data_IF_699499070051
#
_entry.id   IF_699499070051
#
_cell.length_a   1.000
_cell.length_b   1.000
_cell.length_c   1.000
_cell.angle_alpha   90.00
_cell.angle_beta   90.00
_cell.angle_gamma   90.00
#
_symmetry.space_group_name_H-M   'P 1'
#
loop_
_entity.id
_entity.type
_entity.pdbx_description
1 polymer ?
#
# COMPACT_ATOMS: atom_id res chain seq x y z
N UNK A 1 1.93 0.95 -12.16
CA UNK A 1 2.69 2.17 -12.16
C UNK A 1 3.23 2.06 -13.78
N UNK A 2 3.34 0.79 -14.56
CA UNK A 2 4.09 0.17 -15.39
C UNK A 2 3.72 2.14 -16.57
N UNK A 3 2.74 1.76 -16.78
CA UNK A 3 2.76 3.39 -17.85
C UNK A 3 3.05 4.99 -17.53
N UNK A 4 2.26 5.32 -16.46
CA UNK A 4 2.28 6.56 -15.75
C UNK A 4 2.05 5.69 -14.03
N UNK A 5 2.75 7.17 -13.21
CA UNK A 5 3.01 7.26 -12.24
C UNK A 5 2.56 8.97 -11.34
N UNK A 6 1.86 9.81 -12.43
CA UNK A 6 1.63 10.75 -11.66
C UNK A 6 0.63 11.05 -11.10
N UNK A 7 -0.71 10.47 -11.48
CA UNK A 7 -1.98 10.11 -10.53
C UNK A 7 -1.70 8.87 -8.92
N UNK A 8 -0.33 7.91 -9.29
CA UNK A 8 -0.82 7.52 -7.76
C UNK A 8 0.77 8.98 -6.69
N UNK A 9 1.66 9.17 -7.30
CA UNK A 9 2.50 10.05 -6.80
C UNK A 9 1.53 11.82 -6.16
N UNK A 10 0.52 11.93 -6.81
CA UNK A 10 -0.12 12.75 -6.62
C UNK A 10 -1.40 12.43 -5.35
N UNK A 11 -2.11 11.29 -5.61
CA UNK A 11 -2.71 10.38 -4.03
C UNK A 11 -1.22 11.09 -2.66
N UNK A 12 -0.49 10.33 -3.50
CA UNK A 12 0.29 10.15 -1.80
C UNK A 12 0.49 11.38 -1.08
N UNK A 13 0.32 12.66 -2.38
CA UNK A 13 1.13 14.17 -1.42
C UNK A 13 -0.51 14.60 -1.27
N UNK A 14 -1.47 14.71 -2.14
CA UNK A 14 -2.30 15.56 -1.61
C UNK A 14 -3.27 14.90 -1.64
N UNK A 15 -3.94 13.39 -1.74
CA UNK A 15 -5.17 13.17 -1.43
C UNK A 15 -5.30 12.56 -0.15
N UNK A 16 -4.64 12.82 0.64
CA UNK A 16 -3.84 12.02 2.45
C UNK A 16 -4.48 13.11 3.38
N UNK A 17 -4.50 13.08 3.72
CA UNK A 17 -4.36 13.40 5.32
C UNK A 17 -3.48 12.52 6.72
N UNK A 18 -2.94 13.52 7.38
CA UNK A 18 -1.61 12.75 8.43
C UNK A 18 -3.05 11.65 9.05
N UNK A 19 -2.38 10.82 9.20
CA UNK A 19 -2.70 9.70 10.04
C UNK A 19 -3.78 8.52 8.62
N UNK A 20 -3.79 9.28 7.59
CA UNK A 20 -4.94 8.20 6.74
C UNK A 20 -3.73 6.97 6.38
N UNK A 21 -4.96 5.89 6.31
CA UNK A 21 -4.41 4.35 6.01
C UNK A 21 -4.21 4.55 4.61
N UNK A 22 -2.90 3.98 4.34
CA UNK A 22 -2.43 3.85 3.02
C UNK A 22 -2.54 1.91 2.90
N UNK A 23 -2.92 1.46 2.03
CA UNK A 23 -2.52 0.28 1.42
C UNK A 23 -2.25 -0.12 0.41
N UNK A 24 -1.16 -0.63 -0.04
CA UNK A 24 -0.18 -0.95 -1.09
C UNK A 24 -0.33 -2.40 -1.22
N UNK A 25 -0.92 -2.95 -2.64
CA UNK A 25 0.16 -4.48 -3.41
C UNK A 25 0.09 -4.12 -4.94
N UNK A 26 1.24 -4.53 -5.13
CA UNK A 26 1.96 -4.82 -6.07
C UNK A 26 1.15 -5.69 -7.06
N UNK A 27 0.94 -5.62 -8.18
CA UNK A 27 0.50 -6.88 -9.29
C UNK A 27 1.52 -6.45 -10.17
N UNK A 28 1.56 -7.66 -11.25
CA UNK A 28 2.78 -7.93 -11.85
C UNK A 28 4.10 -7.06 -11.86
N UNK A 29 4.41 -5.93 -12.40
CA UNK A 29 5.58 -5.37 -11.89
C UNK A 29 5.17 -3.68 -11.37
N UNK A 30 5.89 -3.43 -10.39
CA UNK A 30 5.73 -2.33 -9.81
C UNK A 30 6.80 -1.44 -9.50
N UNK A 31 8.38 -1.97 -9.93
CA UNK A 31 9.65 -1.10 -9.92
C UNK A 31 9.71 -0.15 -11.08
N UNK A 32 9.52 -0.64 -12.24
CA UNK A 32 9.87 0.27 -13.70
C UNK A 32 9.62 1.52 -13.83
N UNK A 33 8.09 2.05 -13.32
CA UNK A 33 7.94 3.09 -13.17
C UNK A 33 7.36 3.80 -12.00
N UNK A 34 8.04 3.55 -10.77
CA UNK A 34 8.01 3.72 -9.72
C UNK A 34 9.41 4.54 -9.32
N UNK A 35 9.18 5.90 -8.94
CA UNK A 35 10.29 7.16 -8.79
C UNK A 35 10.66 6.85 -7.75
N UNK A 36 11.88 7.84 -7.19
CA UNK A 36 12.11 8.16 -6.28
C UNK A 36 11.50 8.70 -5.07
N UNK A 37 10.91 9.87 -5.67
CA UNK A 37 10.19 10.93 -5.22
C UNK A 37 8.71 9.84 -4.36
N UNK A 38 8.32 9.06 -5.12
CA UNK A 38 7.15 7.61 -5.07
C UNK A 38 7.82 7.28 -3.34
N UNK A 39 8.94 6.27 -3.70
CA UNK A 39 10.00 5.56 -2.84
C UNK A 39 9.84 6.38 -1.54
N UNK A 40 10.43 7.29 -1.69
CA UNK A 40 10.85 8.60 -0.40
C UNK A 40 9.51 8.81 0.17
N UNK A 41 8.03 9.05 -0.28
CA UNK A 41 6.80 9.47 0.36
C UNK A 41 6.51 7.73 1.26
N UNK A 42 6.84 7.03 0.78
CA UNK A 42 6.39 5.61 1.07
C UNK A 42 7.25 5.27 2.29
N UNK A 43 8.60 5.44 2.18
CA UNK A 43 9.13 5.47 3.53
C UNK A 43 8.47 6.46 4.64
N UNK A 44 7.70 7.40 3.53
CA UNK A 44 7.61 8.87 5.25
C UNK A 44 5.81 7.83 5.45
N UNK A 45 5.30 7.38 5.08
CA UNK A 45 3.91 6.44 5.36
C UNK A 45 4.21 4.93 6.15
N UNK A 46 5.94 4.65 6.55
CA UNK A 46 6.37 3.76 6.60
C UNK A 46 6.87 2.86 6.54
N UNK A 47 6.98 2.87 5.08
CA UNK A 47 7.97 1.60 4.90
C UNK A 47 9.11 1.94 5.19
N UNK A 48 10.02 0.23 5.41
CA UNK A 48 11.27 -0.22 5.43
C UNK A 48 11.59 -0.73 3.78
N UNK A 49 11.02 -1.55 3.62
CA UNK A 49 11.18 -2.15 2.69
C UNK A 49 11.04 -1.91 0.79
N UNK A 50 10.61 -0.82 0.76
CA UNK A 50 10.04 -0.54 -0.60
C UNK A 50 11.05 -0.06 -1.64
N UNK A 51 12.60 0.15 -0.88
CA UNK A 51 13.37 0.77 -2.02
C UNK A 51 14.59 -0.20 -2.10
N UNK A 52 13.75 -1.79 -1.64
CA UNK A 52 14.76 -2.90 -1.66
C UNK A 52 13.61 -4.20 -2.92
N UNK A 53 12.76 -3.57 -3.03
CA UNK A 53 12.11 -4.27 -4.69
C UNK A 53 12.57 -4.54 -5.41
N UNK A 54 12.58 -5.40 -6.40
CA UNK A 54 13.31 -5.80 -7.26
C UNK A 54 12.08 -6.18 -8.59
N UNK A 55 12.31 -5.79 -9.87
CA UNK A 55 11.54 -6.20 -11.11
C UNK A 55 10.59 -7.64 -10.70
N UNK A 56 9.36 -7.28 -10.85
CA UNK A 56 8.45 -8.15 -10.51
C UNK A 56 8.57 -9.42 -9.08
N UNK A 57 9.35 -8.66 -8.02
CA UNK A 57 8.70 -8.73 -6.83
C UNK A 57 7.84 -8.50 -6.09
N UNK A 58 6.65 -9.38 -5.54
CA UNK A 58 5.55 -8.96 -4.92
C UNK A 58 5.87 -8.13 -3.38
N UNK A 59 4.92 -7.52 -3.33
CA UNK A 59 5.27 -6.40 -2.15
C UNK A 59 3.89 -6.46 -1.82
N UNK A 60 3.33 -6.37 -0.25
CA UNK A 60 1.96 -5.49 0.21
C UNK A 60 2.67 -5.03 1.18
N UNK A 61 1.62 -3.87 1.65
CA UNK A 61 2.08 -2.91 2.78
C UNK A 61 0.89 -1.79 3.17
N UNK A 62 0.80 -2.32 4.57
CA UNK A 62 -0.20 -1.07 5.05
C UNK A 62 0.75 -0.41 6.02
N UNK A 63 0.17 0.97 5.51
CA UNK A 63 1.24 2.32 6.06
C UNK A 63 0.06 2.81 6.75
N UNK A 64 0.94 4.53 7.30
CA UNK A 64 -0.12 5.44 7.12
C UNK A 64 0.87 6.96 7.06
N UNK A 65 0.04 8.16 6.62
CA UNK A 65 0.89 9.17 5.92
C UNK A 65 1.58 9.55 7.94
N UNK A 66 2.69 10.36 7.27
CA UNK A 66 3.69 11.02 8.28
C UNK A 66 3.73 9.68 9.61
N UNK A 67 3.97 8.24 9.26
CA UNK A 67 3.88 7.42 10.16
C UNK A 67 5.97 7.19 9.66
N UNK A 68 6.50 6.86 11.21
CA UNK A 68 7.69 6.79 11.15
C UNK A 68 8.52 5.37 10.63
N UNK A 69 9.44 5.71 9.65
CA UNK A 69 9.63 4.36 8.85
C UNK A 69 10.03 3.19 9.94
N UNK A 70 9.69 2.04 9.08
CA UNK A 70 9.76 0.75 9.65
C UNK A 70 8.31 0.70 11.05
N UNK A 71 7.71 1.36 10.59
CA UNK A 71 6.08 1.01 11.63
C UNK A 71 5.06 0.48 10.60
N UNK A 72 5.26 0.60 9.35
CA UNK A 72 4.47 -0.21 8.40
C UNK A 72 4.15 -1.45 8.67
N UNK A 73 3.16 -2.36 8.68
CA UNK A 73 2.84 -3.57 8.34
C UNK A 73 3.33 -4.01 7.09
N UNK A 74 4.26 -4.77 6.80
CA UNK A 74 4.56 -4.78 5.13
C UNK A 74 5.14 -6.38 5.16
N UNK A 75 5.35 -6.91 3.61
CA UNK A 75 5.69 -8.26 3.24
C UNK A 75 6.24 -8.21 1.90
N UNK A 76 7.50 -8.59 1.83
CA UNK A 76 8.10 -8.59 0.59
C UNK A 76 8.07 -10.44 0.04
N UNK A 77 8.15 -10.34 -1.08
CA UNK A 77 8.64 -12.05 -1.61
C UNK A 77 9.43 -11.51 -3.19
N UNK A 78 10.30 -11.87 -3.13
CA UNK A 78 11.36 -11.65 -3.65
C UNK A 78 11.21 -12.74 -4.90
N UNK A 79 11.40 -12.87 -6.36
CA UNK A 79 11.21 -13.88 -7.38
C UNK A 79 12.70 -14.24 -7.26
N UNK A 80 12.38 -15.43 -7.07
CA UNK A 80 13.45 -16.34 -6.98
C UNK A 80 13.93 -16.56 -8.44
N UNK A 81 14.01 -18.05 -8.94
CA UNK A 81 14.03 -18.55 -10.40
C UNK A 81 12.88 -18.68 -10.81
N UNK A 82 11.58 -17.88 -10.32
CA UNK A 82 10.78 -17.83 -11.71
C UNK A 82 10.68 -16.72 -12.10
N UNK A 83 10.16 -16.10 -13.40
CA UNK A 83 9.66 -15.16 -13.84
C UNK A 83 8.64 -13.98 -13.05
N UNK A 84 8.07 -14.30 -12.40
CA UNK A 84 6.98 -13.63 -11.05
C UNK A 84 7.92 -14.48 -9.70
N UNK A 85 7.08 -13.43 -8.48
CA UNK A 85 7.61 -13.93 -7.17
C UNK A 85 5.75 -14.59 -6.76
N UNK A 86 6.19 -15.35 -5.62
CA UNK A 86 4.46 -16.06 -5.29
C UNK A 86 3.97 -14.32 -4.66
N UNK A 87 2.49 -14.86 -4.52
CA UNK A 87 1.59 -13.84 -3.67
C UNK A 87 2.78 -13.21 -2.33
N UNK A 88 2.84 -11.95 -2.09
CA UNK A 88 2.64 -11.40 -0.91
C UNK A 88 1.13 -11.47 -0.26
N UNK A 89 0.44 -10.90 0.88
CA UNK A 89 -0.37 -11.31 1.74
C UNK A 89 -0.18 -11.05 2.95
N UNK A 90 -1.09 -9.92 3.67
CA UNK A 90 -0.94 -9.62 5.32
C UNK A 90 -2.57 -10.23 5.43
N UNK A 91 -2.07 -10.75 6.63
CA UNK A 91 -3.67 -11.14 7.13
C UNK A 91 -3.64 -10.82 9.16
N UNK A 92 -4.85 -10.65 9.46
CA UNK A 92 -4.81 -10.32 10.71
C UNK A 92 -5.48 -8.90 10.86
N UNK A 93 -5.51 -8.88 12.38
CA UNK A 93 -5.94 -7.15 12.91
C UNK A 93 -4.64 -6.38 13.06
N UNK A 94 -5.16 -5.40 13.15
CA UNK A 94 -4.20 -4.22 13.01
C UNK A 94 -4.90 -3.43 13.95
N UNK A 95 -4.35 -2.05 15.16
CA UNK A 95 -4.77 -1.66 15.67
C UNK A 95 -4.29 0.06 14.59
N UNK A 96 -4.95 1.29 15.10
CA UNK A 96 -4.46 2.03 14.61
C UNK A 96 -4.82 3.42 15.63
N UNK A 97 -3.45 4.64 15.42
CA UNK A 97 -2.63 4.77 14.46
C UNK A 97 -1.58 3.26 14.88
N UNK A 98 -0.63 2.78 13.63
CA UNK A 98 0.51 1.46 14.08
C UNK A 98 1.67 2.11 14.48
N UNK A 99 1.48 3.68 15.19
CA UNK A 99 2.88 4.27 15.64
C UNK A 99 2.06 6.05 15.71
N UNK A 100 3.16 6.82 16.28
CA UNK A 100 3.36 8.13 16.59
C UNK A 100 3.15 8.35 14.84
N UNK A 101 2.60 9.78 14.48
CA UNK A 101 2.39 9.96 13.44
C UNK A 101 2.60 11.39 13.48
N UNK A 102 3.60 11.66 12.73
CA UNK A 102 4.61 13.13 12.30
C UNK A 102 3.55 13.89 11.02
N UNK A 103 2.99 14.56 11.57
CA UNK A 103 2.58 15.89 10.26
C UNK A 103 3.29 16.11 8.98
N UNK A 104 2.25 15.55 7.81
CA UNK A 104 3.34 15.92 6.26
C UNK A 104 3.24 17.07 5.38
N UNK A 105 3.58 18.01 5.66
CA UNK A 105 3.25 18.86 4.06
C UNK A 105 4.30 18.63 3.27
N UNK A 106 3.57 18.85 1.75
CA UNK A 106 3.83 18.66 0.63
C UNK A 106 3.85 20.11 -0.07
N UNK A 107 4.43 21.14 -1.06
CA UNK A 107 4.58 22.26 -1.41
C UNK A 107 2.90 21.97 -2.41
N UNK A 108 2.39 22.43 -2.46
CA UNK A 108 0.77 21.95 -3.04
C UNK A 108 0.65 23.25 -4.09
N UNK A 109 0.91 22.73 -5.67
CA UNK A 109 0.65 23.29 -6.67
C UNK A 109 -0.78 23.17 -6.67
N UNK A 110 -1.81 24.19 -6.44
CA UNK A 110 -3.22 23.96 -6.84
C UNK A 110 -3.66 23.13 -8.29
N UNK A 111 -4.14 22.12 -7.64
CA UNK A 111 -4.90 21.26 -8.61
C UNK A 111 -6.11 20.44 -8.39
N UNK A 112 -7.27 20.45 -9.07
CA UNK A 112 -8.25 20.43 -8.78
C UNK A 112 -8.76 18.68 -7.81
N UNK A 113 -9.05 18.31 -7.14
CA UNK A 113 -9.44 16.64 -6.64
C UNK A 113 -10.21 15.97 -7.40
N UNK A 114 -10.22 15.97 -8.72
CA UNK A 114 -11.14 15.01 -9.32
C UNK A 114 -10.64 13.38 -9.99
N UNK A 115 -11.53 12.54 -8.99
CA UNK A 115 -10.92 11.10 -9.51
C UNK A 115 -11.79 10.31 -8.93
N UNK A 116 -12.74 9.29 -9.73
CA UNK A 116 -14.09 8.19 -9.47
C UNK A 116 -13.16 6.71 -8.64
N UNK A 117 -13.39 6.98 -7.02
CA UNK A 117 -12.83 5.59 -6.52
C UNK A 117 -14.11 4.72 -7.00
N UNK A 118 -13.82 3.36 -7.34
CA UNK A 118 -14.33 2.60 -8.12
C UNK A 118 -15.11 1.37 -6.04
N UNK A 119 -16.04 1.21 -5.73
CA UNK A 119 -16.27 0.79 -4.81
C UNK A 119 -16.67 -0.78 -4.68
N UNK A 120 -15.75 -1.92 -4.27
CA UNK A 120 -16.14 -2.98 -4.81
C UNK A 120 -17.15 -3.64 -3.47
N UNK A 121 -17.56 -5.47 -4.00
CA UNK A 121 -18.53 -5.57 -2.92
C UNK A 121 -17.61 -5.98 -1.32
N UNK A 122 -18.97 -5.46 -0.39
CA UNK A 122 -18.52 -5.89 0.77
C UNK A 122 -18.29 -7.20 1.41
N UNK A 123 -17.56 -7.42 2.31
CA UNK A 123 -17.20 -8.62 2.69
C UNK A 123 -17.37 -8.91 4.19
N UNK A 124 -17.65 -9.76 4.85
CA UNK A 124 -18.30 -9.32 6.32
C UNK A 124 -16.75 -10.21 6.77
N UNK A 125 -16.15 -9.24 7.72
CA UNK A 125 -14.85 -9.17 8.74
C UNK A 125 -13.72 -8.86 7.56
N UNK A 126 -14.12 -8.56 5.99
CA UNK A 126 -12.72 -9.13 5.21
C UNK A 126 -12.22 -10.12 4.89
N UNK A 127 -12.91 -11.33 5.27
CA UNK A 127 -12.77 -13.12 5.12
C UNK A 127 -12.02 -13.34 5.90
N UNK A 128 -12.07 -12.92 7.60
CA UNK A 128 -11.50 -13.01 8.49
C UNK A 128 -12.52 -14.12 9.40
N UNK A 129 -12.02 -15.61 9.50
CA UNK A 129 -12.68 -16.39 10.57
C UNK A 129 -13.49 -15.97 12.00
N UNK A 130 -12.10 -15.43 12.52
CA UNK A 130 -11.98 -14.60 13.82
C UNK A 130 -12.30 -12.98 13.76
N UNK A 131 -13.16 -12.80 14.97
CA UNK A 131 -13.57 -11.09 15.05
C UNK A 131 -12.31 -10.39 15.46
N UNK A 132 -11.96 -9.23 15.32
CA UNK A 132 -11.08 -8.66 15.40
C UNK A 132 -11.56 -7.75 17.05
N UNK A 133 -11.14 -7.23 17.78
CA UNK A 133 -10.89 -6.45 18.90
C UNK A 133 -12.07 -5.10 18.94
N UNK A 134 -12.35 -5.39 19.60
CA UNK A 134 -13.22 -3.61 19.79
C UNK A 134 -12.72 -2.27 18.82
N UNK A 135 -11.54 -2.35 19.29
CA UNK A 135 -10.48 -1.28 18.54
C UNK A 135 -9.51 -1.77 17.50
N UNK A 136 -9.48 -2.84 16.79
CA UNK A 136 -9.12 -3.10 15.95
C UNK A 136 -9.81 -3.54 14.91
N UNK A 137 -9.32 -3.28 13.16
CA UNK A 137 -10.17 -3.63 12.26
C UNK A 137 -9.24 -5.12 11.12
N UNK A 138 -10.27 -5.50 10.82
CA UNK A 138 -9.73 -6.64 10.23
C UNK A 138 -9.24 -6.28 8.80
N UNK A 139 -8.17 -6.88 8.48
CA UNK A 139 -7.61 -6.58 7.37
C UNK A 139 -6.92 -7.52 6.37
N UNK A 140 -7.52 -7.93 5.30
CA UNK A 140 -7.02 -8.57 4.53
C UNK A 140 -6.42 -7.93 2.97
N UNK A 141 -5.20 -8.20 2.56
CA UNK A 141 -4.88 -7.64 1.50
C UNK A 141 -3.90 -8.54 0.44
N UNK A 142 -4.27 -8.87 -0.77
CA UNK A 142 -3.44 -9.70 -1.46
C UNK A 142 -3.41 -9.16 -2.88
N UNK A 143 -1.96 -9.32 -3.41
CA UNK A 143 -1.22 -8.83 -4.40
C UNK A 143 -1.90 -9.52 -5.89
N UNK A 144 -2.67 -10.05 -5.75
CA UNK A 144 -3.09 -10.98 -6.76
C UNK A 144 -2.72 -12.60 -7.80
N UNK A 145 -3.21 -13.53 -8.09
CA UNK A 145 -2.51 -14.92 -8.81
C UNK A 145 -2.26 -14.64 -9.76
N UNK A 146 -3.53 -13.93 -11.07
CA UNK A 146 -3.29 -14.13 -12.18
C UNK A 146 -4.38 -13.11 -12.26
N UNK A 147 -4.51 -12.57 -13.85
CA UNK A 147 -4.78 -11.67 -14.83
C UNK A 147 -6.36 -12.01 -14.73
N UNK A 148 -6.44 -13.43 -14.40
CA UNK A 148 -7.97 -13.38 -15.16
C UNK A 148 -8.79 -13.96 -13.69
N UNK A 149 -8.41 -13.86 -12.37
CA UNK A 149 -8.92 -13.65 -11.02
C UNK A 149 -10.18 -12.93 -10.83
N UNK A 150 -11.50 -13.28 -11.48
CA UNK A 150 -12.77 -12.65 -10.92
C UNK A 150 -12.79 -13.28 -9.70
N UNK A 151 -13.26 -12.47 -8.48
CA UNK A 151 -13.68 -12.47 -7.17
C UNK A 151 -15.02 -12.82 -7.13
#
# INVERSE_FOLDING_TARGET
>A
TYLEETFFLRTLKLNLNDGDIIILASFDEMTYGLKEASLSILEKYGSQLIKIIKFRDSFVMIGQKGLARGKAIETHQPKSNRDFATAAHISGCAKFPLGQITPLSFPSSEINKEGKIAVGTSIKNCGLIEMCKENEFAVHVYTGKDKDNEL
#
